data_IF_447697965337
#
_entry.id   IF_447697965337
#
_cell.length_a   1.000
_cell.length_b   1.000
_cell.length_c   1.000
_cell.angle_alpha   90.00
_cell.angle_beta   90.00
_cell.angle_gamma   90.00
#
_symmetry.space_group_name_H-M   'P 1'
#
loop_
_entity.id
_entity.type
_entity.pdbx_description
1 polymer ?
#
# COMPACT_ATOMS: atom_id res chain seq x y z
N UNK A 1 -25.73 26.29 35.47
CA UNK A 1 -24.23 27.04 34.66
C UNK A 1 -23.02 25.71 35.39
N UNK A 2 -22.98 24.50 34.57
CA UNK A 2 -22.77 24.61 32.87
C UNK A 2 -21.61 25.27 32.47
N UNK A 3 -20.55 24.43 32.37
CA UNK A 3 -18.95 24.64 31.24
C UNK A 3 -17.69 24.54 31.99
N UNK A 4 -17.35 23.53 32.66
CA UNK A 4 -16.34 22.91 32.83
C UNK A 4 -16.08 21.60 32.59
N UNK A 5 -16.70 20.96 31.21
CA UNK A 5 -15.68 19.36 31.08
C UNK A 5 -15.63 19.29 30.16
N UNK A 6 -14.67 20.08 28.87
CA UNK A 6 -14.59 19.64 27.68
C UNK A 6 -13.01 20.07 27.81
N UNK A 7 -12.18 20.72 28.38
CA UNK A 7 -10.40 20.42 27.88
C UNK A 7 -9.46 19.75 28.08
N UNK A 8 -10.35 18.32 29.08
CA UNK A 8 -9.13 17.85 28.96
C UNK A 8 -8.99 16.11 28.18
N UNK A 9 -9.66 16.48 26.77
CA UNK A 9 -9.84 15.53 26.32
C UNK A 9 -8.92 16.18 24.33
N UNK A 10 -8.00 16.55 24.97
CA UNK A 10 -7.46 17.25 23.76
C UNK A 10 -5.63 16.81 23.77
N UNK A 11 -5.69 16.09 24.68
CA UNK A 11 -4.04 16.12 24.91
C UNK A 11 -3.50 14.43 24.49
N UNK A 12 -4.17 13.52 24.53
CA UNK A 12 -3.84 12.20 24.16
C UNK A 12 -3.86 11.42 22.51
N UNK A 13 -4.09 12.05 22.37
CA UNK A 13 -3.69 11.82 20.77
C UNK A 13 -2.23 11.67 20.05
N UNK A 14 -1.47 12.17 21.03
CA UNK A 14 0.03 12.67 20.16
C UNK A 14 0.93 11.60 20.74
N UNK A 15 0.70 10.56 20.96
CA UNK A 15 1.35 9.21 21.04
C UNK A 15 1.81 8.20 20.63
N UNK A 16 1.50 7.98 19.13
CA UNK A 16 1.53 6.98 18.37
C UNK A 16 2.64 7.45 17.51
N UNK A 17 3.33 8.30 17.43
CA UNK A 17 4.31 8.69 16.27
C UNK A 17 5.86 8.09 16.58
N UNK A 18 6.13 7.11 16.39
CA UNK A 18 7.45 6.35 15.64
C UNK A 18 6.73 5.03 14.92
N UNK A 19 6.18 4.84 14.69
CA UNK A 19 5.76 3.77 13.24
C UNK A 19 6.52 3.25 12.41
N UNK A 20 7.52 2.45 12.07
CA UNK A 20 8.59 2.58 11.61
C UNK A 20 8.03 2.39 10.19
N UNK A 21 8.27 3.84 9.08
CA UNK A 21 7.55 4.13 7.83
C UNK A 21 8.19 3.28 6.78
N UNK A 22 9.58 2.45 7.19
CA UNK A 22 9.28 1.81 5.76
C UNK A 22 7.96 0.59 5.92
N UNK A 23 7.70 0.31 7.41
CA UNK A 23 6.86 -0.62 7.36
C UNK A 23 5.20 -0.44 6.95
N UNK A 24 5.06 0.88 6.89
CA UNK A 24 3.98 1.65 6.87
C UNK A 24 3.88 1.53 5.10
N UNK A 25 4.53 1.86 4.90
CA UNK A 25 5.10 2.07 3.28
C UNK A 25 4.90 0.49 2.52
N UNK A 26 5.58 -0.65 3.11
CA UNK A 26 5.56 -1.96 3.04
C UNK A 26 3.65 -1.86 2.79
N UNK A 27 2.92 -2.32 3.91
CA UNK A 27 1.85 -2.29 4.41
C UNK A 27 0.89 -1.94 3.12
N UNK A 28 1.24 -0.45 2.80
CA UNK A 28 -0.19 0.08 1.97
C UNK A 28 0.34 -0.52 0.33
N UNK A 29 1.52 -0.57 0.07
CA UNK A 29 1.86 -1.05 -1.18
C UNK A 29 1.50 -2.55 -1.31
N UNK A 30 1.79 -3.44 0.03
CA UNK A 30 1.00 -4.34 -0.41
C UNK A 30 -0.59 -4.58 -0.50
N UNK A 31 -0.86 -3.93 -0.03
CA UNK A 31 -2.86 -3.65 0.08
C UNK A 31 -2.82 -2.95 -1.64
N UNK A 32 -2.06 -2.24 -2.22
CA UNK A 32 -2.42 -1.63 -2.99
C UNK A 32 -1.62 -2.94 -4.43
N UNK A 33 -0.73 -3.61 -4.12
CA UNK A 33 -0.27 -4.48 -5.05
C UNK A 33 -1.48 -5.63 -5.33
N UNK A 34 -1.83 -6.11 -4.37
CA UNK A 34 -2.82 -6.94 -3.56
C UNK A 34 -4.23 -6.63 -4.97
N UNK A 35 -4.45 -5.90 -4.57
CA UNK A 35 -6.02 -4.76 -5.00
C UNK A 35 -6.05 -5.25 -7.20
N UNK A 36 -4.36 -4.38 -7.16
CA UNK A 36 -4.06 -4.33 -8.54
C UNK A 36 -3.87 -5.78 -9.18
N UNK A 37 -3.60 -6.57 -8.80
CA UNK A 37 -3.35 -8.13 -8.96
C UNK A 37 -4.69 -8.53 -9.34
N UNK A 38 -5.37 -8.32 -8.58
CA UNK A 38 -6.82 -8.87 -7.86
C UNK A 38 -7.89 -8.05 -9.74
N UNK A 39 -7.45 -7.35 -9.61
CA UNK A 39 -8.39 -6.33 -10.79
C UNK A 39 -7.45 -6.62 -12.48
N UNK A 40 -6.48 -6.69 -12.36
CA UNK A 40 -5.83 -6.41 -13.75
C UNK A 40 -5.18 -7.59 -13.76
N UNK A 41 -4.79 -8.36 -12.62
CA UNK A 41 -3.48 -9.62 -13.48
C UNK A 41 -4.13 -10.95 -13.27
N UNK A 42 -5.64 -11.11 -12.35
CA UNK A 42 -6.02 -12.35 -12.26
C UNK A 42 -6.70 -13.11 -13.83
N UNK A 43 -5.80 -13.98 -13.90
CA UNK A 43 -6.15 -14.49 -15.49
C UNK A 43 -5.38 -14.72 -16.36
N UNK A 44 -3.92 -14.01 -15.96
CA UNK A 44 -3.00 -14.50 -16.68
C UNK A 44 -2.37 -16.40 -16.73
N UNK A 45 -2.24 -16.55 -17.30
CA UNK A 45 -1.89 -18.46 -17.53
C UNK A 45 -0.19 -18.41 -16.92
N UNK A 46 -0.18 -19.67 -16.50
CA UNK A 46 1.28 -19.85 -16.41
C UNK A 46 2.20 -18.71 -15.44
N UNK A 47 1.46 -17.99 -14.56
CA UNK A 47 2.24 -16.48 -13.91
C UNK A 47 2.28 -17.15 -12.48
N UNK A 48 3.85 -17.50 -12.07
CA UNK A 48 3.93 -17.76 -10.72
C UNK A 48 4.38 -16.31 -9.82
N UNK A 49 4.55 -15.17 -10.54
CA UNK A 49 5.39 -14.51 -9.89
C UNK A 49 4.48 -13.20 -10.63
N UNK A 50 3.94 -11.96 -9.96
CA UNK A 50 3.58 -10.95 -10.41
C UNK A 50 4.53 -9.40 -9.85
N UNK A 51 5.22 -8.51 -10.64
CA UNK A 51 5.69 -7.46 -10.07
C UNK A 51 4.66 -6.07 -10.22
N UNK A 52 4.35 -5.51 -9.25
CA UNK A 52 3.73 -4.31 -9.27
C UNK A 52 4.49 -3.35 -8.74
N UNK A 53 4.31 -2.69 -9.81
CA UNK A 53 5.36 -0.87 -9.59
C UNK A 53 4.20 0.01 -9.19
N UNK A 54 4.69 1.15 -8.73
CA UNK A 54 3.87 2.31 -8.13
C UNK A 54 3.61 2.77 -9.50
N UNK A 55 4.42 2.78 -11.04
CA UNK A 55 4.20 3.50 -11.81
C UNK A 55 3.19 2.85 -12.41
N UNK A 56 2.67 1.20 -11.98
CA UNK A 56 1.60 0.52 -12.94
C UNK A 56 0.17 1.34 -11.80
N UNK A 57 0.60 1.74 -10.48
CA UNK A 57 -0.74 2.22 -10.03
C UNK A 57 -0.85 3.91 -10.45
N UNK A 58 -0.15 4.32 -10.60
CA UNK A 58 -0.50 5.14 -11.47
C UNK A 58 -1.14 5.66 -12.40
N UNK A 59 -0.15 4.81 -13.53
CA UNK A 59 -1.55 4.12 -14.41
C UNK A 59 -2.80 3.72 -14.43
N UNK A 60 -2.83 3.34 -13.70
CA UNK A 60 -3.98 2.36 -13.31
C UNK A 60 -5.24 3.33 -12.64
N UNK A 61 -4.31 4.63 -11.86
CA UNK A 61 -5.91 5.35 -11.10
C UNK A 61 -5.70 6.89 -12.68
N UNK A 62 -5.09 6.60 -13.98
CA UNK A 62 -5.40 7.37 -14.97
C UNK A 62 -6.64 6.52 -15.68
N UNK A 63 -6.50 5.18 -15.29
CA UNK A 63 -7.65 4.85 -16.34
C UNK A 63 -9.05 4.16 -15.13
N UNK A 64 -9.24 5.15 -14.26
CA UNK A 64 -10.28 4.64 -13.16
C UNK A 64 -10.39 4.01 -11.83
N UNK A 65 -9.16 3.40 -11.65
CA UNK A 65 -8.72 3.25 -9.96
C UNK A 65 -8.32 4.39 -9.26
N UNK A 66 -8.88 3.97 -7.86
CA UNK A 66 -8.79 5.14 -6.85
C UNK A 66 -7.55 4.87 -5.94
N UNK A 67 -6.09 4.44 -6.00
CA UNK A 67 -5.81 4.78 -5.26
C UNK A 67 -4.65 5.69 -4.72
N UNK A 68 -4.76 6.14 -3.19
CA UNK A 68 -4.01 7.31 -2.70
C UNK A 68 -2.85 7.22 -2.43
N UNK A 69 -1.92 7.62 -3.68
CA UNK A 69 -0.82 7.37 -4.11
C UNK A 69 -0.14 8.47 -3.53
N UNK A 70 -0.76 9.74 -2.86
CA UNK A 70 -0.25 10.72 -1.76
C UNK A 70 0.52 10.11 -0.48
N UNK A 71 -0.24 9.04 -0.03
CA UNK A 71 0.78 8.35 1.18
C UNK A 71 2.22 7.60 0.31
N UNK A 72 2.70 7.49 -0.89
CA UNK A 72 3.33 6.83 -1.22
C UNK A 72 4.80 8.19 -1.54
N UNK A 73 4.10 9.27 -1.71
CA UNK A 73 5.21 10.15 -2.67
C UNK A 73 5.84 10.81 -2.35
N UNK A 74 6.85 9.91 -1.47
CA UNK A 74 8.08 9.75 -1.36
C UNK A 74 9.03 9.04 -1.75
N UNK A 75 8.72 7.78 -2.48
CA UNK A 75 8.72 6.62 -2.74
C UNK A 75 8.68 6.77 -4.67
N UNK A 76 10.07 6.64 -4.99
CA UNK A 76 10.52 6.42 -6.48
C UNK A 76 8.89 5.59 -7.29
N UNK A 77 9.25 5.68 -8.64
CA UNK A 77 8.29 4.69 -9.68
C UNK A 77 8.41 2.88 -9.24
N UNK A 78 9.83 3.58 -9.01
CA UNK A 78 10.80 1.68 -9.13
C UNK A 78 10.33 1.35 -8.06
N UNK A 79 9.81 1.46 -7.08
CA UNK A 79 9.16 1.24 -5.94
C UNK A 79 8.54 -0.22 -6.40
N UNK A 80 8.48 -1.23 -5.81
CA UNK A 80 7.39 -2.38 -6.16
C UNK A 80 7.08 -3.28 -5.25
N UNK A 81 5.89 -3.99 -5.35
CA UNK A 81 6.15 -5.17 -4.81
C UNK A 81 5.88 -6.76 -5.94
N UNK A 82 6.93 -7.49 -5.36
CA UNK A 82 6.20 -8.41 -6.18
C UNK A 82 5.66 -9.87 -5.45
N UNK A 83 4.53 -10.18 -5.86
CA UNK A 83 3.69 -10.90 -5.58
C UNK A 83 3.79 -12.41 -5.94
N UNK A 84 4.31 -13.65 -4.87
CA UNK A 84 4.89 -14.51 -5.34
C UNK A 84 3.00 -15.87 -5.68
N UNK A 85 2.79 -16.29 -6.16
CA UNK A 85 1.75 -17.35 -6.54
C UNK A 85 2.15 -18.54 -5.95
N UNK A 86 0.99 -19.58 -5.84
CA UNK A 86 1.37 -21.00 -5.89
C UNK A 86 0.48 -21.69 -6.80
N UNK A 87 0.09 -22.73 -7.59
CA UNK A 87 -0.14 -23.38 -8.49
C UNK A 87 -1.76 -23.13 -8.95
N UNK A 88 -2.49 -22.69 -7.69
CA UNK A 88 -4.20 -22.28 -7.30
C UNK A 88 -3.67 -20.73 -7.49
N UNK A 89 -3.45 -20.08 -8.13
CA UNK A 89 -2.93 -18.86 -7.84
C UNK A 89 -3.48 -17.46 -6.86
N UNK A 90 -3.16 -18.33 -5.65
CA UNK A 90 -3.23 -17.94 -4.35
C UNK A 90 -1.47 -17.42 -3.57
N UNK A 91 -1.47 -15.65 -3.19
CA UNK A 91 -0.95 -15.58 -3.04
C UNK A 91 0.17 -16.02 -1.69
N UNK A 92 1.28 -16.29 -1.59
CA UNK A 92 1.81 -17.20 -0.75
C UNK A 92 3.02 -15.97 -0.13
N UNK A 93 3.31 -15.19 -0.88
CA UNK A 93 4.72 -14.25 -0.30
C UNK A 93 4.01 -12.68 -0.83
N UNK A 94 5.02 -11.97 0.08
CA UNK A 94 5.46 -10.22 -0.93
C UNK A 94 6.69 -10.48 -0.73
N UNK A 95 7.34 -9.72 -1.66
CA UNK A 95 8.65 -9.34 -1.78
C UNK A 95 8.41 -7.61 -1.78
N UNK A 96 9.54 -7.09 -1.35
CA UNK A 96 9.47 -5.67 -1.74
C UNK A 96 10.48 -4.94 -2.31
N UNK A 97 10.76 -3.67 -2.87
CA UNK A 97 11.96 -2.88 -3.09
C UNK A 97 11.06 -1.59 -2.96
N UNK A 98 11.61 -1.42 -1.86
CA UNK A 98 11.48 0.49 -1.54
C UNK A 98 12.39 1.30 -1.73
N UNK A 99 11.87 2.32 -2.89
CA UNK A 99 12.69 2.94 -3.06
C UNK A 99 12.15 4.67 -2.15
N UNK A 100 12.33 5.17 -1.14
CA UNK A 100 11.69 6.02 -0.27
C UNK A 100 12.81 6.94 0.31
N UNK A 101 12.67 8.54 0.11
CA UNK A 101 13.77 9.08 0.95
C UNK A 101 12.71 10.38 1.56
#
# INVERSE_FOLDING_TARGET
>A
MKKIIIILFLSVVLLTGCKNKEEEYKNILQDYAKTYYEKHMVGVENQQQAEITLEMLKKANNYGDNYDLSLLKKCDNKTSVTISLNNQKQIINYEYELKCN
#
